data_IF_965396103345
#
_entry.id   IF_965396103345
#
_cell.length_a   1.000
_cell.length_b   1.000
_cell.length_c   1.000
_cell.angle_alpha   90.00
_cell.angle_beta   90.00
_cell.angle_gamma   90.00
#
_symmetry.space_group_name_H-M   'P 1'
#
loop_
_entity.id
_entity.type
_entity.pdbx_description
1 polymer ?
#
# COMPACT_ATOMS: atom_id res chain seq x y z
N UNK A 1 8.41 0.46 16.58
CA UNK A 1 9.61 0.24 15.24
C UNK A 1 9.13 0.70 14.17
N UNK A 2 10.03 1.59 13.48
CA UNK A 2 10.12 1.69 12.61
C UNK A 2 9.82 0.74 11.01
N UNK A 3 9.76 0.61 10.59
CA UNK A 3 10.02 -0.06 8.84
C UNK A 3 11.00 0.48 8.32
N UNK A 4 12.47 -0.41 8.09
CA UNK A 4 13.24 0.33 6.86
C UNK A 4 13.56 -1.13 5.99
N UNK A 5 13.97 -0.56 4.35
CA UNK A 5 14.68 -1.79 4.06
C UNK A 5 16.25 -1.56 4.21
N UNK A 6 16.11 -3.28 3.50
CA UNK A 6 17.83 -3.92 3.79
C UNK A 6 18.82 -3.22 3.69
N UNK A 7 19.86 -2.99 3.83
CA UNK A 7 20.84 -2.27 2.82
C UNK A 7 21.46 -3.09 2.10
N UNK A 8 22.11 -4.34 2.37
CA UNK A 8 22.03 -5.66 1.10
C UNK A 8 20.96 -6.36 0.95
N UNK A 9 20.15 -6.73 -0.44
CA UNK A 9 19.09 -7.15 -0.63
C UNK A 9 19.90 -8.79 -1.38
N UNK A 10 18.58 -9.75 -1.28
CA UNK A 10 18.68 -10.64 -2.38
C UNK A 10 18.09 -10.24 -4.21
N UNK A 11 17.41 -9.37 -4.29
CA UNK A 11 16.62 -8.78 -4.77
C UNK A 11 15.28 -9.30 -5.48
N UNK A 12 14.99 -9.95 -4.37
CA UNK A 12 13.39 -10.47 -4.23
C UNK A 12 12.04 -10.07 -3.24
N UNK A 13 12.76 -8.86 -2.92
CA UNK A 13 12.17 -7.95 -1.50
C UNK A 13 10.50 -7.27 -2.36
N UNK A 14 10.76 -6.80 -3.77
CA UNK A 14 9.80 -6.15 -4.03
C UNK A 14 8.73 -7.39 -4.48
N UNK A 15 9.03 -8.10 -5.12
CA UNK A 15 8.24 -9.33 -5.86
C UNK A 15 7.68 -10.07 -4.65
N UNK A 16 7.94 -10.53 -3.40
CA UNK A 16 7.82 -10.82 -2.35
C UNK A 16 7.04 -9.69 -1.60
N UNK A 17 6.97 -8.56 -1.19
CA UNK A 17 6.05 -7.67 -1.06
C UNK A 17 4.48 -7.65 -1.72
N UNK A 18 4.80 -7.25 -2.82
CA UNK A 18 3.79 -7.60 -4.07
C UNK A 18 3.10 -8.75 -3.75
N UNK A 19 3.65 -10.13 -3.95
CA UNK A 19 2.95 -11.24 -3.86
C UNK A 19 2.50 -11.29 -2.33
N UNK A 20 2.59 -10.83 -1.87
CA UNK A 20 1.77 -11.26 -0.41
C UNK A 20 0.38 -10.67 -0.11
N UNK A 21 -0.09 -9.72 -0.62
CA UNK A 21 -0.88 -9.06 -1.01
C UNK A 21 -1.37 -7.78 0.06
N UNK A 22 -0.42 -8.17 1.31
CA UNK A 22 -0.65 -6.86 2.22
C UNK A 22 -0.44 -5.38 1.98
N UNK A 23 0.23 -5.34 0.63
CA UNK A 23 0.58 -3.43 0.06
C UNK A 23 -0.88 -3.11 -0.87
N UNK A 24 -1.03 -1.38 -0.49
CA UNK A 24 -2.12 -0.99 -1.20
C UNK A 24 -1.81 -0.78 -2.49
N UNK A 25 -2.79 -1.22 -4.20
CA UNK A 25 -1.89 -1.05 -5.56
C UNK A 25 -3.20 -0.32 -6.02
N UNK A 26 -2.91 0.07 -6.94
CA UNK A 26 -3.20 0.89 -7.65
C UNK A 26 -3.91 -0.04 -8.98
N UNK A 27 -5.43 -0.21 -9.01
CA UNK A 27 -5.65 -1.14 -10.60
C UNK A 27 -5.82 -0.21 -11.60
N UNK A 28 -5.44 1.02 -11.41
CA UNK A 28 -5.82 1.63 -12.59
C UNK A 28 -4.85 2.44 -12.72
N UNK A 29 -4.06 3.56 -13.81
CA UNK A 29 -3.34 4.89 -13.89
C UNK A 29 -4.05 5.75 -13.56
N UNK A 30 -3.60 6.94 -12.71
CA UNK A 30 -4.70 8.33 -12.20
C UNK A 30 -3.42 8.91 -11.49
N UNK A 31 -4.00 10.28 -11.67
CA UNK A 31 -2.62 11.24 -10.45
C UNK A 31 -3.71 11.08 -9.10
N UNK A 32 -2.40 11.40 -7.91
CA UNK A 32 -3.14 11.50 -7.00
C UNK A 32 -3.77 12.64 -6.72
N UNK A 33 -4.95 13.23 -6.07
CA UNK A 33 -5.81 14.33 -5.86
C UNK A 33 -6.24 14.09 -4.29
N UNK A 34 -5.91 13.52 -3.50
CA UNK A 34 -5.88 13.92 -2.34
C UNK A 34 -5.65 12.63 -1.34
N UNK A 35 -4.93 12.65 -0.40
CA UNK A 35 -4.77 11.63 0.98
C UNK A 35 -5.07 11.85 2.08
N UNK A 36 -5.53 10.96 2.66
CA UNK A 36 -5.83 11.19 4.09
C UNK A 36 -5.30 9.74 4.77
N UNK A 37 -5.31 9.69 6.48
CA UNK A 37 -4.52 8.37 6.90
C UNK A 37 -5.28 7.02 6.59
N UNK A 38 -6.66 7.23 6.31
CA UNK A 38 -7.87 6.47 5.87
C UNK A 38 -7.48 6.06 4.70
N UNK A 39 -7.27 7.32 3.67
CA UNK A 39 -7.53 6.41 1.79
C UNK A 39 -6.46 7.18 1.22
N UNK A 40 -6.39 6.85 0.16
CA UNK A 40 -5.58 7.57 -0.80
C UNK A 40 -6.97 7.53 -2.00
N UNK A 41 -7.02 8.96 -3.00
CA UNK A 41 -7.83 9.17 -4.38
C UNK A 41 -7.12 9.99 -5.25
N UNK A 42 -7.67 8.78 -6.16
CA UNK A 42 -7.04 8.84 -7.57
C UNK A 42 -8.04 9.43 -8.41
N UNK A 43 -7.66 10.17 -9.38
CA UNK A 43 -8.19 10.48 -10.74
C UNK A 43 -7.57 10.08 -12.09
N UNK A 44 -8.44 9.47 -12.51
CA UNK A 44 -8.28 8.15 -13.73
C UNK A 44 -9.31 8.05 -14.25
N UNK A 45 -9.09 8.69 -16.25
CA UNK A 45 -10.01 8.14 -16.84
C UNK A 45 -11.58 8.49 -16.97
N UNK A 46 -11.58 10.28 -16.43
CA UNK A 46 -12.30 10.67 -15.54
C UNK A 46 -13.43 10.40 -14.41
N UNK A 47 -13.07 9.04 -14.10
CA UNK A 47 -13.40 8.84 -12.87
C UNK A 47 -12.22 9.20 -11.41
N UNK A 48 -12.84 9.23 -10.03
CA UNK A 48 -12.09 9.35 -8.66
C UNK A 48 -12.37 8.00 -8.09
N UNK A 49 -11.17 7.25 -7.99
CA UNK A 49 -11.27 5.96 -7.34
C UNK A 49 -10.23 5.93 -5.96
N UNK A 50 -11.27 5.65 -5.37
CA UNK A 50 -10.45 5.78 -3.36
C UNK A 50 -9.90 4.38 -2.84
N UNK A 51 -8.68 4.09 -2.69
CA UNK A 51 -8.09 3.13 -2.08
C UNK A 51 -7.96 3.02 -0.92
N UNK A 52 -8.76 2.31 0.08
CA UNK A 52 -8.84 2.22 1.43
C UNK A 52 -7.39 2.06 2.36
N UNK A 53 -6.93 2.42 3.31
CA UNK A 53 -5.96 2.22 3.67
C UNK A 53 -6.14 1.46 5.03
N UNK A 54 -5.35 0.30 5.50
CA UNK A 54 -5.48 -0.38 6.63
C UNK A 54 -4.92 0.17 7.46
N UNK A 55 -5.68 1.04 8.82
CA UNK A 55 -4.99 1.17 9.96
C UNK A 55 -4.70 0.64 11.16
N UNK A 56 -3.90 0.53 12.18
CA UNK A 56 -4.04 0.01 12.93
C UNK A 56 -4.77 -1.51 13.13
N UNK A 57 -4.93 -2.32 12.11
CA UNK A 57 -5.55 -3.56 12.08
C UNK A 57 -4.64 -4.48 12.87
N UNK A 58 -5.65 -5.08 13.77
CA UNK A 58 -4.84 -6.28 14.34
C UNK A 58 -4.76 -7.50 13.82
N UNK A 59 -3.05 -8.41 13.70
CA UNK A 59 -3.35 -9.62 12.70
C UNK A 59 -3.89 -10.95 13.42
N UNK A 60 -3.84 -11.84 13.10
CA UNK A 60 -3.98 -12.93 13.84
C UNK A 60 -2.75 -13.29 15.07
N UNK A 61 -1.70 -12.73 14.57
CA UNK A 61 -0.73 -13.22 15.97
C UNK A 61 -0.15 -11.88 16.71
N UNK A 62 -1.20 -10.79 16.46
CA UNK A 62 -1.28 -9.58 17.39
C UNK A 62 -0.01 -8.76 16.68
N UNK A 63 0.64 -8.62 15.89
CA UNK A 63 0.92 -7.58 15.12
C UNK A 63 0.49 -6.78 14.85
N UNK A 64 0.62 -5.50 14.40
CA UNK A 64 0.43 -4.09 13.61
C UNK A 64 1.25 -4.26 12.40
#
# INVERSE_FOLDING_TARGET
SRSEKCIVGTGLECQAALDSGVSAIAEHEGKIIYTDTDKIVLSGNGDTISIPLVMYQRSNKNTC
#
